data_IF_011205201186
#
_entry.id   IF_011205201186
#
_cell.length_a   1.000
_cell.length_b   1.000
_cell.length_c   1.000
_cell.angle_alpha   90.00
_cell.angle_beta   90.00
_cell.angle_gamma   90.00
#
_symmetry.space_group_name_H-M   'P 1'
#
loop_
_entity.id
_entity.type
_entity.pdbx_description
1 polymer ?
#
# COMPACT_ATOMS: atom_id res chain seq x y z
N UNK A 1 -12.42 -5.55 41.90
CA UNK A 1 -13.29 -6.21 40.75
C UNK A 1 -13.36 -4.74 39.24
N UNK A 2 -13.41 -3.66 40.25
CA UNK A 2 -12.87 -2.65 38.86
C UNK A 2 -12.05 -2.10 37.94
N UNK A 3 -10.96 -2.62 38.77
CA UNK A 3 -9.74 -2.10 38.29
C UNK A 3 -9.44 -2.72 36.81
N UNK A 4 -9.54 -4.33 36.99
CA UNK A 4 -9.45 -5.22 36.20
C UNK A 4 -10.51 -5.12 34.17
N UNK A 5 -11.86 -4.38 35.04
CA UNK A 5 -12.56 -4.66 33.78
C UNK A 5 -12.61 -2.95 33.29
N UNK A 6 -11.59 -2.29 33.68
CA UNK A 6 -11.49 -0.57 33.19
C UNK A 6 -10.28 -0.96 32.33
N UNK A 7 -9.38 -1.66 32.92
CA UNK A 7 -7.86 -2.16 31.96
C UNK A 7 -8.39 -2.45 30.81
N UNK A 8 -9.16 -3.74 30.45
CA UNK A 8 -9.61 -4.15 29.19
C UNK A 8 -10.40 -3.37 28.69
N UNK A 9 -11.38 -2.54 28.86
CA UNK A 9 -12.02 -1.78 28.62
C UNK A 9 -10.93 -0.64 27.78
N UNK A 10 -10.02 0.06 27.93
CA UNK A 10 -9.45 0.46 27.52
C UNK A 10 -8.34 -0.31 27.01
N UNK A 11 -8.12 -1.28 26.87
CA UNK A 11 -7.19 -2.30 25.82
C UNK A 11 -8.04 -2.16 24.59
N UNK A 12 -9.34 -2.39 24.78
CA UNK A 12 -10.20 -2.91 23.28
C UNK A 12 -10.23 -1.76 22.84
N UNK A 13 -10.74 -0.66 23.19
CA UNK A 13 -11.28 0.42 22.96
C UNK A 13 -9.66 1.06 21.83
N UNK A 14 -8.01 0.54 22.66
CA UNK A 14 -7.10 1.16 21.82
C UNK A 14 -6.95 0.21 20.60
N UNK A 15 -7.34 -1.15 21.04
CA UNK A 15 -7.11 -2.16 20.10
C UNK A 15 -7.79 -1.73 18.78
N UNK A 16 -9.40 -1.24 18.92
CA UNK A 16 -10.50 -0.75 18.17
C UNK A 16 -9.98 0.43 17.44
N UNK A 17 -9.44 1.36 18.02
CA UNK A 17 -8.99 2.32 17.17
C UNK A 17 -7.62 1.68 16.44
N UNK A 18 -6.74 0.64 16.57
CA UNK A 18 -5.66 0.95 15.35
C UNK A 18 -6.24 0.05 14.86
N UNK A 19 -7.12 -0.51 14.68
CA UNK A 19 -7.71 -1.56 13.61
C UNK A 19 -8.48 -0.89 12.93
N UNK A 20 -9.39 0.14 13.09
CA UNK A 20 -10.10 0.72 12.32
C UNK A 20 -9.10 1.93 11.50
N UNK A 21 -8.20 2.56 11.95
CA UNK A 21 -7.21 3.16 11.19
C UNK A 21 -6.35 2.62 10.26
N UNK A 22 -6.42 1.33 10.13
CA UNK A 22 -5.94 0.09 9.26
C UNK A 22 -6.78 -0.63 8.28
N UNK A 23 -8.43 -0.34 8.59
CA UNK A 23 -9.64 -0.64 8.05
C UNK A 23 -9.90 0.41 6.91
N UNK A 24 -9.33 1.03 6.28
CA UNK A 24 -9.65 1.62 4.78
C UNK A 24 -9.97 1.02 3.72
N UNK A 25 -11.31 0.66 3.10
CA UNK A 25 -10.94 0.80 2.07
C UNK A 25 -10.30 1.71 0.97
N UNK A 26 -9.79 1.04 -0.51
CA UNK A 26 -9.42 2.07 -1.35
C UNK A 26 -10.50 3.39 -1.62
N UNK A 27 -10.24 4.80 -1.34
CA UNK A 27 -10.82 5.36 -1.64
C UNK A 27 -11.21 5.74 -3.40
N UNK A 28 -9.53 6.12 -3.77
CA UNK A 28 -9.63 6.15 -5.06
C UNK A 28 -8.23 5.46 -4.84
N UNK A 29 -7.88 4.91 -6.73
CA UNK A 29 -7.06 3.69 -6.81
C UNK A 29 -6.57 4.40 -8.58
N UNK A 30 -4.70 4.66 -8.54
CA UNK A 30 -4.23 5.10 -9.61
C UNK A 30 -3.14 3.20 -9.70
N UNK A 31 -3.05 3.40 -10.99
CA UNK A 31 -2.09 1.83 -11.53
C UNK A 31 -0.74 2.59 -12.08
N UNK A 32 -0.42 2.15 -11.51
CA UNK A 32 0.95 1.98 -12.19
C UNK A 32 2.37 1.05 -12.48
N UNK A 33 2.63 1.26 -13.60
CA UNK A 33 3.09 -0.03 -14.40
C UNK A 33 4.85 0.23 -14.07
N UNK A 34 5.09 -0.49 -13.49
CA UNK A 34 6.75 -0.77 -13.43
C UNK A 34 7.21 -1.36 -14.59
N UNK A 35 8.67 -0.62 -14.83
CA UNK A 35 8.84 -1.18 -16.02
C UNK A 35 10.19 -0.67 -16.32
N UNK A 36 11.47 -1.05 -16.19
CA UNK A 36 12.96 -0.62 -16.03
C UNK A 36 13.42 0.55 -16.39
N UNK A 37 12.75 1.11 -17.83
CA UNK A 37 13.53 1.82 -18.87
C UNK A 37 12.55 3.30 -18.61
N UNK A 38 11.17 2.60 -17.75
CA UNK A 38 10.13 3.91 -18.57
C UNK A 38 9.40 4.50 -16.93
N UNK A 39 9.66 3.55 -16.03
CA UNK A 39 9.20 3.67 -14.66
C UNK A 39 9.45 3.11 -13.61
N UNK A 40 10.28 3.59 -13.24
CA UNK A 40 11.28 2.87 -12.15
C UNK A 40 10.52 3.19 -10.21
N UNK A 41 10.98 2.64 -9.38
CA UNK A 41 10.55 3.05 -8.26
C UNK A 41 10.77 4.28 -7.69
N UNK A 42 11.80 4.83 -8.26
CA UNK A 42 12.32 6.06 -8.28
C UNK A 42 11.09 7.67 -8.69
N UNK A 43 10.57 6.55 -10.08
CA UNK A 43 9.87 7.95 -10.68
C UNK A 43 8.33 7.57 -10.04
N UNK A 44 8.26 6.50 -9.20
CA UNK A 44 6.64 6.50 -9.00
C UNK A 44 6.91 7.21 -7.52
N UNK A 45 8.17 7.35 -6.67
CA UNK A 45 8.31 7.87 -5.84
C UNK A 45 8.44 9.47 -6.00
N UNK A 46 8.99 10.10 -6.94
CA UNK A 46 8.77 11.17 -7.71
C UNK A 46 7.22 11.42 -7.57
N UNK A 47 6.25 10.76 -8.34
CA UNK A 47 5.13 11.48 -8.60
C UNK A 47 4.06 11.23 -6.83
N UNK A 48 4.52 10.99 -5.65
CA UNK A 48 3.75 10.60 -5.07
C UNK A 48 3.08 12.21 -4.42
N UNK A 49 3.44 13.00 -4.51
CA UNK A 49 3.11 14.65 -4.16
C UNK A 49 2.10 15.05 -4.60
N UNK A 50 2.10 14.38 -6.52
CA UNK A 50 1.32 14.95 -7.28
C UNK A 50 -0.19 14.16 -7.21
N UNK A 51 0.25 12.51 -7.25
CA UNK A 51 -1.23 11.61 -6.99
C UNK A 51 -1.58 11.77 -5.55
N UNK A 52 -1.34 12.27 -4.44
CA UNK A 52 -2.11 12.75 -3.33
C UNK A 52 -2.63 14.01 -3.39
N UNK A 53 -2.46 15.16 -3.89
CA UNK A 53 -2.81 16.12 -4.83
C UNK A 53 -3.82 16.21 -5.40
N UNK A 54 -4.09 15.01 -6.40
CA UNK A 54 -5.20 14.48 -7.18
C UNK A 54 -5.96 13.93 -6.27
N UNK A 55 -5.57 13.53 -5.13
CA UNK A 55 -6.88 12.88 -4.21
C UNK A 55 -6.73 11.24 -4.70
N UNK A 56 -5.65 10.66 -5.21
CA UNK A 56 -5.22 9.31 -4.95
C UNK A 56 -4.95 8.50 -3.83
N UNK A 57 -5.50 7.73 -3.54
CA UNK A 57 -5.51 7.02 -1.67
C UNK A 57 -4.82 6.09 -1.74
N UNK A 58 -4.80 5.38 -2.93
CA UNK A 58 -3.94 3.69 -3.13
C UNK A 58 -2.95 3.57 -4.21
N UNK A 59 -1.74 3.28 -4.19
CA UNK A 59 -1.60 2.50 -5.83
C UNK A 59 -1.61 1.49 -5.91
N UNK A 60 -2.76 1.13 -7.30
CA UNK A 60 -2.30 -0.54 -7.79
C UNK A 60 -1.08 -0.83 -8.77
N UNK A 61 -0.47 -1.21 -8.07
CA UNK A 61 1.39 -1.54 -8.90
C UNK A 61 1.36 -2.66 -9.63
N UNK A 62 1.79 -2.77 -11.14
CA UNK A 62 2.08 -4.05 -11.11
C UNK A 62 2.81 -4.79 -10.25
N UNK A 63 3.13 -6.31 -11.34
CA UNK A 63 4.28 -7.20 -10.21
C UNK A 63 5.41 -7.10 -9.84
N UNK A 64 6.05 -6.95 -8.86
CA UNK A 64 7.32 -6.12 -8.50
C UNK A 64 8.54 -7.41 -7.87
N UNK A 65 7.84 -8.22 -8.12
CA UNK A 65 8.79 -9.58 -8.31
C UNK A 65 9.83 -9.48 -8.84
N UNK A 66 10.99 -10.57 -9.32
CA UNK A 66 12.04 -10.64 -10.65
C UNK A 66 10.98 -11.23 -11.59
N UNK A 67 10.94 -10.53 -12.75
CA UNK A 67 10.55 -11.06 -14.09
C UNK A 67 11.70 -11.38 -14.75
N UNK A 68 11.96 -12.49 -16.05
CA UNK A 68 12.65 -12.91 -16.98
C UNK A 68 13.42 -11.04 -17.09
N UNK A 69 14.45 -11.54 -18.19
CA UNK A 69 15.28 -10.51 -18.41
C UNK A 69 14.12 -9.89 -20.05
N UNK A 70 14.14 -8.40 -19.86
CA UNK A 70 13.61 -7.75 -21.01
C UNK A 70 11.99 -7.56 -20.65
N UNK A 71 11.36 -8.46 -19.96
CA UNK A 71 10.11 -8.54 -19.62
C UNK A 71 9.22 -6.27 -19.70
N UNK A 72 8.32 -6.76 -20.40
CA UNK A 72 7.67 -5.15 -20.09
C UNK A 72 6.55 -5.02 -19.65
N UNK A 73 6.36 -5.99 -18.12
CA UNK A 73 5.13 -5.96 -17.98
C UNK A 73 5.42 -6.35 -16.45
N UNK A 74 6.65 -7.41 -16.43
CA UNK A 74 6.73 -8.31 -14.94
C UNK A 74 6.17 -9.27 -14.29
N UNK A 75 5.14 -10.13 -15.41
CA UNK A 75 4.38 -10.82 -14.89
C UNK A 75 4.88 -12.22 -14.97
N UNK A 76 5.87 -12.45 -16.03
CA UNK A 76 6.92 -13.69 -16.17
C UNK A 76 7.90 -13.82 -14.79
N UNK A 77 7.40 -14.04 -13.43
CA UNK A 77 8.30 -14.13 -12.81
C UNK A 77 8.67 -15.48 -12.53
N UNK A 78 10.44 -15.00 -12.66
CA UNK A 78 11.51 -16.34 -12.28
C UNK A 78 11.74 -16.59 -10.65
N UNK A 79 11.82 -15.95 -9.84
CA UNK A 79 12.63 -15.67 -8.52
C UNK A 79 11.17 -14.64 -7.50
N UNK A 80 11.06 -15.86 -6.72
CA UNK A 80 9.02 -15.55 -5.92
C UNK A 80 10.12 -15.01 -4.31
#
# INVERSE_FOLDING_TARGET
MDDQNRLVGEIVSEVRRVLDQRRGWPRSVYRLQFIRERMTFQNAAALVPYLDELGVSHVYASPCLKAASDSPHGYDVVDY
#
